data_IF_774165783445
#
_entry.id   IF_774165783445
#
_cell.length_a   1.000
_cell.length_b   1.000
_cell.length_c   1.000
_cell.angle_alpha   90.00
_cell.angle_beta   90.00
_cell.angle_gamma   90.00
#
_symmetry.space_group_name_H-M   'P 1'
#
loop_
_entity.id
_entity.type
_entity.pdbx_description
1 polymer ?
#
# COMPACT_ATOMS: atom_id res chain seq x y z
N UNK A 1 3.97 -3.80 -18.72
CA UNK A 1 3.45 -3.76 -17.26
C UNK A 1 4.70 -3.80 -16.87
N UNK A 2 4.55 -2.96 -15.35
CA UNK A 2 5.64 -2.51 -14.16
C UNK A 2 4.57 -3.52 -13.44
N UNK A 3 6.23 -4.06 -12.53
CA UNK A 3 5.96 -4.44 -11.74
C UNK A 3 6.49 -3.24 -9.95
N UNK A 4 5.72 -3.14 -9.24
CA UNK A 4 6.04 -2.70 -8.12
C UNK A 4 6.38 -3.80 -6.47
N UNK A 5 7.32 -3.97 -5.87
CA UNK A 5 7.41 -4.43 -4.55
C UNK A 5 7.68 -3.81 -2.93
N UNK A 6 6.79 -3.54 -2.51
CA UNK A 6 6.60 -2.95 -1.36
C UNK A 6 7.10 -3.65 -0.37
N UNK A 7 7.41 -3.05 1.18
CA UNK A 7 7.32 -3.32 2.24
C UNK A 7 6.69 -2.22 3.15
N UNK A 8 5.68 -2.57 4.52
CA UNK A 8 5.49 -1.99 5.42
C UNK A 8 5.21 -2.64 6.44
N UNK A 9 5.53 -2.19 8.16
CA UNK A 9 5.32 -2.46 9.17
C UNK A 9 3.90 -2.58 9.72
N UNK A 10 3.20 -3.49 10.25
CA UNK A 10 1.94 -3.04 11.13
C UNK A 10 2.59 -2.79 12.53
N UNK A 11 1.78 -1.55 13.40
CA UNK A 11 2.48 -2.23 14.94
C UNK A 11 2.15 -3.21 15.26
N UNK A 12 2.75 -3.92 16.31
CA UNK A 12 2.93 -5.10 16.43
C UNK A 12 2.20 -5.34 17.90
N UNK A 13 0.88 -5.43 17.41
CA UNK A 13 -0.36 -5.79 18.49
C UNK A 13 -1.15 -6.26 17.86
N UNK A 14 -1.62 -7.59 18.03
CA UNK A 14 -2.76 -8.82 17.58
C UNK A 14 -3.96 -8.09 17.25
N UNK A 15 -4.80 -7.58 17.86
CA UNK A 15 -5.65 -6.57 17.90
C UNK A 15 -5.79 -5.46 16.84
N UNK A 16 -4.33 -4.61 16.37
CA UNK A 16 -4.24 -3.91 15.82
C UNK A 16 -4.11 -4.27 14.73
N UNK A 17 -3.42 -5.63 14.01
CA UNK A 17 -3.47 -6.26 13.24
C UNK A 17 -4.91 -6.92 12.69
N UNK A 18 -5.41 -7.40 13.32
CA UNK A 18 -6.89 -8.00 13.50
C UNK A 18 -7.28 -7.02 12.62
N UNK A 19 -7.60 -5.92 13.24
CA UNK A 19 -8.63 -4.75 12.37
C UNK A 19 -7.94 -4.31 10.93
N UNK A 20 -6.89 -4.01 11.13
CA UNK A 20 -6.30 -3.40 9.05
C UNK A 20 -6.12 -4.66 8.58
N UNK A 21 -6.57 -6.19 8.86
CA UNK A 21 -6.87 -7.09 7.57
C UNK A 21 -8.41 -6.92 7.77
N UNK A 22 -9.08 -7.25 8.75
CA UNK A 22 -10.73 -6.70 8.46
C UNK A 22 -11.07 -5.79 7.29
N UNK A 23 -10.20 -4.96 7.84
CA UNK A 23 -10.87 -3.28 6.76
C UNK A 23 -10.23 -3.89 5.37
N UNK A 24 -8.97 -4.12 5.47
CA UNK A 24 -8.27 -4.87 3.93
C UNK A 24 -9.41 -5.98 3.02
N UNK A 25 -10.01 -7.08 3.75
CA UNK A 25 -11.42 -7.71 3.16
C UNK A 25 -12.38 -7.10 2.79
N UNK A 26 -12.80 -6.02 3.70
CA UNK A 26 -13.96 -4.86 2.83
C UNK A 26 -13.31 -3.38 2.77
N UNK A 27 -12.33 -3.54 1.73
CA UNK A 27 -11.91 -2.14 1.28
C UNK A 27 -13.08 -1.48 0.80
N UNK A 28 -12.96 0.23 0.97
CA UNK A 28 -14.19 1.39 0.68
C UNK A 28 -14.82 0.78 -0.63
N UNK A 29 -15.56 0.99 -1.59
CA UNK A 29 -15.08 0.94 -3.28
C UNK A 29 -14.76 2.06 -3.52
N UNK A 30 -15.04 3.05 -3.08
CA UNK A 30 -13.57 4.57 -3.56
C UNK A 30 -12.26 4.50 -3.69
N UNK A 31 -11.83 3.66 -2.65
CA UNK A 31 -10.50 3.04 -2.23
C UNK A 31 -10.15 2.40 -3.53
N UNK A 32 -10.88 1.39 -3.63
CA UNK A 32 -10.80 0.56 -5.21
C UNK A 32 -11.12 1.03 -5.96
N UNK A 33 -11.65 2.11 -6.57
CA UNK A 33 -11.33 2.95 -7.65
C UNK A 33 -10.63 4.18 -7.92
N UNK A 34 -10.29 4.78 -6.49
CA UNK A 34 -9.07 5.49 -7.10
C UNK A 34 -8.00 4.68 -7.03
N UNK A 35 -7.84 3.50 -6.77
CA UNK A 35 -6.38 2.34 -7.26
C UNK A 35 -6.70 2.20 -8.65
N UNK A 36 -7.34 1.57 -9.05
CA UNK A 36 -7.74 1.78 -10.74
C UNK A 36 -7.33 2.56 -11.65
N UNK A 37 -8.73 3.67 -11.16
CA UNK A 37 -8.76 4.73 -12.00
C UNK A 37 -6.98 5.56 -12.32
N UNK A 38 -6.03 5.41 -11.40
CA UNK A 38 -4.39 5.55 -11.37
C UNK A 38 -3.92 4.66 -12.18
N UNK A 39 -4.37 3.61 -12.50
CA UNK A 39 -3.35 3.36 -13.78
C UNK A 39 -3.01 1.34 -12.90
N UNK A 40 -3.18 1.29 -11.79
CA UNK A 40 -2.83 -0.24 -10.81
C UNK A 40 -3.82 -1.00 -11.47
N UNK A 41 -3.40 -2.04 -11.91
CA UNK A 41 -4.09 -3.06 -12.84
C UNK A 41 -4.38 -4.10 -11.53
N UNK A 42 -3.38 -4.39 -11.06
CA UNK A 42 -3.82 -5.91 -9.83
C UNK A 42 -2.38 -5.09 -8.69
N UNK A 43 -3.00 -5.34 -7.63
CA UNK A 43 -2.39 -5.17 -5.98
C UNK A 43 -2.77 -6.39 -4.93
N UNK A 44 -2.18 -7.01 -4.97
CA UNK A 44 -1.73 -7.76 -3.77
C UNK A 44 -1.05 -7.29 -2.38
N UNK A 45 -1.84 -7.59 -0.83
CA UNK A 45 -0.65 -7.50 0.20
C UNK A 45 -0.73 -9.21 0.65
N UNK A 46 0.02 -9.30 1.52
CA UNK A 46 0.55 -10.33 1.53
C UNK A 46 0.83 -10.05 3.06
N UNK A 47 0.99 -10.87 4.12
CA UNK A 47 1.49 -10.35 6.04
C UNK A 47 2.13 -11.80 6.20
N UNK A 48 3.47 -11.62 6.86
CA UNK A 48 3.87 -12.68 7.45
C UNK A 48 4.75 -11.86 8.91
N UNK A 49 4.23 -12.37 9.95
CA UNK A 49 4.22 -11.27 11.18
C UNK A 49 3.61 -10.12 11.10
N UNK A 50 4.35 -8.90 11.87
CA UNK A 50 3.58 -7.79 11.56
C UNK A 50 3.95 -7.17 10.02
N UNK A 51 5.18 -7.76 9.57
CA UNK A 51 5.25 -7.46 7.89
C UNK A 51 3.99 -7.74 6.99
N UNK A 52 4.02 -6.36 6.01
CA UNK A 52 3.67 -6.44 5.09
C UNK A 52 4.32 -6.59 3.92
N UNK A 53 3.83 -6.79 2.72
CA UNK A 53 4.55 -7.03 1.39
C UNK A 53 3.11 -7.15 0.36
N UNK A 54 3.17 -5.17 -0.41
CA UNK A 54 2.56 -4.94 -1.28
C UNK A 54 3.38 -5.29 -2.61
N UNK A 55 2.64 -6.61 -3.98
CA UNK A 55 2.65 -6.47 -5.22
C UNK A 55 2.02 -5.89 -5.79
N UNK A 56 2.47 -5.05 -6.90
CA UNK A 56 1.19 -4.45 -7.64
C UNK A 56 2.03 -4.39 -9.44
N UNK A 57 0.96 -4.71 -10.29
CA UNK A 57 0.97 -4.44 -12.03
C UNK A 57 0.51 -3.30 -12.41
N UNK A 58 1.05 -2.21 -12.86
CA UNK A 58 0.91 -1.43 -13.40
C UNK A 58 0.39 -1.26 -14.86
N UNK A 59 -0.27 -0.22 -15.23
CA UNK A 59 -0.15 0.01 -16.89
C UNK A 59 0.81 1.34 -16.94
N UNK A 60 0.93 1.61 -18.35
CA UNK A 60 2.09 2.05 -19.03
C UNK A 60 2.43 3.58 -18.51
N UNK A 61 1.00 4.23 -18.53
CA UNK A 61 0.80 5.48 -18.21
C UNK A 61 0.83 5.74 -16.25
N UNK A 62 0.95 4.53 -15.72
CA UNK A 62 1.16 4.62 -14.25
C UNK A 62 2.57 5.75 -13.72
N UNK A 63 2.40 6.55 -12.84
CA UNK A 63 3.17 7.25 -12.09
C UNK A 63 2.98 7.34 -10.44
N UNK A 64 4.29 7.81 -9.75
CA UNK A 64 4.11 7.21 -8.14
C UNK A 64 3.11 8.79 -8.46
N UNK A 65 4.14 9.84 -8.79
CA UNK A 65 3.61 11.04 -8.73
C UNK A 65 2.04 11.63 -8.56
N UNK A 66 1.88 10.82 -10.11
CA UNK A 66 0.57 11.39 -10.63
C UNK A 66 -0.33 10.63 -9.71
N UNK A 67 -0.05 9.17 -8.86
CA UNK A 67 -1.15 8.59 -7.95
C UNK A 67 -1.14 9.43 -6.80
N UNK A 68 -0.33 10.25 -6.27
CA UNK A 68 -0.17 10.68 -5.41
C UNK A 68 -0.92 12.09 -5.17
N UNK A 69 -0.90 12.80 -6.37
CA UNK A 69 -1.72 13.98 -6.63
C UNK A 69 -3.33 14.02 -6.67
N UNK A 70 -3.24 12.48 -7.24
CA UNK A 70 -4.80 12.08 -7.50
C UNK A 70 -5.19 11.69 -6.05
N UNK A 71 -4.59 11.13 -4.93
CA UNK A 71 -5.00 11.24 -3.50
C UNK A 71 -5.11 12.20 -2.37
N UNK A 72 -4.06 13.26 -2.98
CA UNK A 72 -3.91 14.36 -2.65
C UNK A 72 -5.27 15.49 -2.48
N UNK A 73 -6.10 14.73 -3.66
CA UNK A 73 -7.23 15.87 -4.32
C UNK A 73 -8.29 14.60 -3.52
N UNK A 74 -8.51 13.50 -3.01
CA UNK A 74 -9.36 12.70 -3.12
C UNK A 74 -9.87 12.60 -1.58
N UNK A 75 -10.28 12.92 -1.05
CA UNK A 75 -11.24 13.12 0.47
C UNK A 75 -11.38 11.77 1.27
N UNK A 76 -11.99 10.53 0.46
CA UNK A 76 -11.96 9.69 0.82
C UNK A 76 -10.75 8.75 0.73
N UNK A 77 -9.78 9.06 -0.06
CA UNK A 77 -8.39 8.39 -0.03
C UNK A 77 -7.81 8.82 1.09
N UNK A 78 -7.79 10.75 1.52
CA UNK A 78 -7.63 10.97 2.79
C UNK A 78 -8.18 10.24 4.37
N UNK A 79 -9.40 9.84 4.44
CA UNK A 79 -10.12 9.68 5.31
C UNK A 79 -9.05 8.18 5.57
N UNK A 80 -9.21 7.37 4.16
CA UNK A 80 -9.02 6.03 4.34
C UNK A 80 -7.18 5.72 4.91
N UNK A 81 -6.66 6.77 4.20
CA UNK A 81 -4.98 7.15 4.95
C UNK A 81 -4.70 7.12 6.15
N UNK A 82 -5.64 8.36 6.61
CA UNK A 82 -5.98 8.66 8.37
C UNK A 82 -6.08 7.56 9.27
N UNK A 83 -7.13 6.90 9.08
CA UNK A 83 -7.84 5.77 9.22
C UNK A 83 -6.34 4.21 9.28
N UNK A 84 -6.08 4.30 8.39
CA UNK A 84 -4.83 3.02 7.81
C UNK A 84 -3.54 3.69 9.14
N UNK A 85 -3.44 4.76 9.26
CA UNK A 85 -1.97 5.75 9.76
C UNK A 85 -2.12 4.57 11.29
N UNK A 86 -2.92 4.59 12.13
CA UNK A 86 -3.68 3.84 13.37
C UNK A 86 -2.58 2.46 13.50
N UNK A 87 -2.66 2.01 12.00
CA UNK A 87 -2.19 0.28 12.48
C UNK A 87 -0.93 0.66 11.41
N UNK A 88 -0.39 1.41 11.00
CA UNK A 88 0.71 1.37 10.69
C UNK A 88 2.43 1.46 11.01
N UNK A 89 3.02 1.38 10.84
CA UNK A 89 4.30 1.19 11.28
C UNK A 89 5.98 1.33 10.61
N UNK A 90 6.49 2.17 10.25
CA UNK A 90 7.74 2.30 9.35
C UNK A 90 8.69 0.99 9.94
N UNK A 91 8.78 0.30 8.70
CA UNK A 91 9.75 -0.89 8.56
C UNK A 91 11.46 0.06 8.83
N UNK A 92 12.32 -1.10 9.96
CA UNK A 92 13.71 -0.49 9.95
C UNK A 92 14.66 -0.37 8.61
N UNK A 93 14.67 0.80 8.60
CA UNK A 93 15.59 1.71 7.85
C UNK A 93 15.01 2.84 6.93
N UNK A 94 13.71 2.60 6.85
CA UNK A 94 12.73 3.98 6.18
C UNK A 94 13.27 5.40 6.41
N UNK A 95 13.20 6.36 5.88
CA UNK A 95 13.28 7.47 5.77
C UNK A 95 12.37 8.50 6.89
N UNK A 96 12.33 9.19 7.68
CA UNK A 96 11.53 9.83 8.07
C UNK A 96 10.08 9.96 7.26
N UNK A 97 9.09 9.75 7.59
CA UNK A 97 7.95 10.30 6.90
C UNK A 97 7.66 8.92 5.72
N UNK A 98 8.57 8.30 5.22
CA UNK A 98 8.37 6.90 4.69
C UNK A 98 7.21 6.01 5.19
N UNK A 99 6.36 5.78 4.68
CA UNK A 99 5.89 4.60 4.67
C UNK A 99 5.57 3.22 3.85
N UNK A 100 5.05 3.13 2.88
CA UNK A 100 5.68 1.99 1.87
C UNK A 100 7.25 2.25 1.28
N UNK A 101 8.00 1.05 1.94
CA UNK A 101 9.76 1.15 1.47
C UNK A 101 9.67 0.24 -0.04
N UNK A 102 10.00 0.75 -1.13
CA UNK A 102 11.12 0.40 -2.53
C UNK A 102 11.77 -1.20 -2.13
N UNK A 103 11.26 -2.27 -2.56
CA UNK A 103 11.99 -3.03 -2.77
C UNK A 103 13.21 -3.20 -3.61
N UNK A 104 14.42 -3.58 -3.52
CA UNK A 104 15.49 -3.96 -4.76
C UNK A 104 14.65 -5.48 -4.77
N UNK A 105 14.58 -5.52 -6.14
CA UNK A 105 14.33 -7.05 -7.13
C UNK A 105 16.02 -7.15 -7.18
N UNK A 106 16.45 -8.44 -6.68
CA UNK A 106 17.73 -9.17 -7.14
C UNK A 106 18.12 -10.20 -7.58
N UNK A 107 16.51 -10.95 -7.95
CA UNK A 107 16.49 -12.09 -8.88
C UNK A 107 15.39 -12.08 -9.51
N UNK A 108 15.29 -12.43 -10.93
CA UNK A 108 14.44 -13.53 -11.32
C UNK A 108 14.25 -14.02 -12.33
N UNK A 109 13.71 -15.11 -12.38
CA UNK A 109 13.82 -16.99 -13.13
C UNK A 109 13.89 -16.19 -14.45
N UNK A 110 12.82 -15.81 -15.14
CA UNK A 110 12.20 -15.43 -16.23
C UNK A 110 12.20 -14.36 -16.84
#
# INVERSE_FOLDING_TARGET
MKRYVMALDLVDDPQLIKEYEDYHREVWPEIKRSILDAGILQMEIYRFENRLFMNMEVGEDFSFEKKSAMDAANEKVQEWEQLMWKYQAAIPGAKPGEKWVMMTKIFELV
#
